data_IF_439116266233
#
_entry.id   IF_439116266233
#
_cell.length_a   1.000
_cell.length_b   1.000
_cell.length_c   1.000
_cell.angle_alpha   90.00
_cell.angle_beta   90.00
_cell.angle_gamma   90.00
#
_symmetry.space_group_name_H-M   'P 1'
#
loop_
_entity.id
_entity.type
_entity.pdbx_description
1 polymer ?
#
# COMPACT_ATOMS: atom_id res chain seq x y z
N UNK A 1 -5.23 19.91 19.23
CA UNK A 1 -5.41 18.81 18.43
C UNK A 1 -5.99 19.23 17.29
N UNK A 2 -5.65 19.53 16.18
CA UNK A 2 -6.28 19.24 15.05
C UNK A 2 -7.51 18.54 14.88
N UNK A 3 -8.85 18.10 14.41
CA UNK A 3 -8.98 17.46 14.45
C UNK A 3 -8.85 16.60 12.73
N UNK A 4 -8.99 15.48 12.89
CA UNK A 4 -8.60 14.63 11.31
C UNK A 4 -9.91 13.46 11.42
N UNK A 5 -10.14 14.22 9.81
CA UNK A 5 -11.15 13.96 9.46
C UNK A 5 -10.98 12.15 9.13
N UNK A 6 -12.48 11.23 8.86
CA UNK A 6 -12.56 10.43 9.41
C UNK A 6 -12.80 9.97 7.98
N UNK A 7 -13.26 10.71 6.87
CA UNK A 7 -12.81 10.47 5.54
C UNK A 7 -13.28 11.77 4.68
N UNK A 8 -12.84 11.62 3.28
CA UNK A 8 -12.96 12.35 2.37
C UNK A 8 -14.01 12.05 1.26
N UNK A 9 -15.09 12.99 1.39
CA UNK A 9 -15.70 12.84 0.19
C UNK A 9 -15.56 12.41 -1.52
N UNK A 10 -14.36 13.04 -1.99
CA UNK A 10 -13.54 13.20 -3.08
C UNK A 10 -12.47 12.53 -2.75
N UNK A 11 -12.70 11.22 -2.70
CA UNK A 11 -11.36 10.16 -2.14
C UNK A 11 -10.13 9.69 -3.20
N UNK A 12 -9.13 10.59 -2.68
CA UNK A 12 -7.70 10.75 -3.76
C UNK A 12 -7.58 8.97 -3.71
N UNK A 13 -7.46 8.33 -2.47
CA UNK A 13 -7.08 6.79 -2.24
C UNK A 13 -7.61 5.81 -3.34
N UNK A 14 -6.01 5.52 -3.72
CA UNK A 14 -6.51 4.46 -5.00
C UNK A 14 -6.36 3.00 -4.86
N UNK A 15 -5.38 3.09 -4.10
CA UNK A 15 -4.98 1.48 -3.45
C UNK A 15 -4.44 1.59 -2.21
N UNK A 16 -4.98 0.70 -1.27
CA UNK A 16 -4.33 0.20 -0.21
C UNK A 16 -3.75 -0.98 0.07
N UNK A 17 -2.27 -0.99 0.32
CA UNK A 17 -1.88 -2.19 0.63
C UNK A 17 -0.98 -2.48 1.94
N UNK A 18 -1.40 -3.71 2.56
CA UNK A 18 -0.65 -4.80 3.74
C UNK A 18 0.19 -5.48 2.82
N UNK A 19 1.10 -5.65 3.27
CA UNK A 19 2.24 -6.86 3.26
C UNK A 19 3.34 -7.39 4.44
N UNK A 20 3.39 -8.03 3.79
CA UNK A 20 4.05 -9.05 5.01
C UNK A 20 5.19 -9.79 4.28
N UNK A 21 6.16 -9.83 4.45
CA UNK A 21 8.16 -10.71 3.94
C UNK A 21 8.14 -11.32 5.13
N UNK A 22 9.09 -12.69 4.50
CA UNK A 22 9.03 -13.67 5.36
C UNK A 22 10.59 -14.04 4.44
N UNK A 23 11.55 -15.13 4.83
CA UNK A 23 12.81 -15.54 4.17
C UNK A 23 12.69 -17.23 4.19
N UNK A 24 11.92 -17.65 3.02
CA UNK A 24 11.96 -19.12 3.35
C UNK A 24 11.33 -19.04 1.47
N UNK A 25 12.47 -19.61 0.62
CA UNK A 25 12.24 -19.49 -1.11
C UNK A 25 11.32 -20.63 -1.12
N UNK A 26 10.77 -20.71 -2.25
CA UNK A 26 10.33 -21.87 -2.86
C UNK A 26 8.51 -22.19 -2.48
N UNK A 27 8.50 -21.24 -1.47
CA UNK A 27 6.70 -21.56 -0.91
C UNK A 27 5.69 -21.31 -1.91
N UNK A 28 5.87 -19.82 -2.83
CA UNK A 28 4.95 -18.75 -3.27
C UNK A 28 3.91 -20.08 -4.31
N UNK A 29 4.21 -21.51 -4.99
CA UNK A 29 3.53 -22.31 -5.29
C UNK A 29 2.04 -23.09 -4.76
N UNK A 30 2.79 -23.18 -3.12
CA UNK A 30 2.15 -24.23 -1.91
C UNK A 30 1.08 -23.14 -2.19
N UNK A 31 1.84 -21.88 -1.51
CA UNK A 31 1.07 -21.03 -0.96
C UNK A 31 -0.30 -20.41 -1.64
N UNK A 32 -0.35 -20.49 -2.94
CA UNK A 32 -1.21 -19.80 -3.71
C UNK A 32 -2.28 -20.72 -3.66
N UNK A 33 -1.93 -22.42 -3.84
CA UNK A 33 -2.75 -23.26 -3.68
C UNK A 33 -4.17 -23.11 -2.20
N UNK A 34 -3.04 -23.09 -0.89
CA UNK A 34 -3.16 -23.21 0.21
C UNK A 34 -4.59 -22.00 0.55
N UNK A 35 -3.97 -20.50 0.04
CA UNK A 35 -4.88 -19.30 -0.40
C UNK A 35 -6.29 -19.15 -1.19
N UNK A 36 -6.06 -20.31 -2.27
CA UNK A 36 -7.11 -20.39 -2.83
C UNK A 36 -8.02 -21.18 -2.85
N UNK A 37 -7.51 -22.23 -1.72
CA UNK A 37 -8.80 -23.18 -1.19
C UNK A 37 -9.74 -22.60 -0.10
N UNK A 38 -8.81 -21.51 0.68
CA UNK A 38 -9.77 -20.87 1.68
C UNK A 38 -10.20 -19.88 1.21
N UNK A 39 -9.62 -19.26 0.29
CA UNK A 39 -10.29 -17.66 0.15
C UNK A 39 -12.04 -18.16 -0.91
N UNK A 40 -11.99 -19.16 -1.88
CA UNK A 40 -13.06 -19.95 -2.61
C UNK A 40 -13.79 -19.93 -1.26
N UNK A 41 -13.78 -20.16 0.13
CA UNK A 41 -14.98 -20.48 1.03
C UNK A 41 -15.74 -19.01 1.24
N UNK A 42 -15.08 -17.94 1.26
CA UNK A 42 -15.95 -16.77 1.62
C UNK A 42 -16.06 -15.70 0.36
N UNK A 43 -15.24 -15.92 -0.44
CA UNK A 43 -15.19 -14.85 -1.97
C UNK A 43 -15.63 -15.87 -3.00
N UNK A 44 -16.36 -15.09 -4.02
CA UNK A 44 -16.99 -15.46 -5.16
C UNK A 44 -16.43 -15.62 -6.27
N UNK A 45 -15.95 -16.45 -7.47
CA UNK A 45 -15.66 -16.25 -8.49
C UNK A 45 -13.62 -15.40 -8.53
N UNK A 46 -13.30 -15.97 -8.11
CA UNK A 46 -11.98 -16.00 -7.85
C UNK A 46 -11.39 -16.29 -9.08
N UNK A 47 -10.50 -15.27 -9.02
CA UNK A 47 -9.37 -15.76 -10.61
C UNK A 47 -7.82 -15.57 -10.15
N UNK A 48 -7.10 -16.97 -10.95
CA UNK A 48 -5.70 -16.93 -10.71
C UNK A 48 -5.23 -16.36 -11.53
N UNK A 49 -4.25 -15.55 -11.58
CA UNK A 49 -3.27 -14.71 -12.71
C UNK A 49 -1.78 -15.32 -12.12
N UNK A 50 -1.25 -15.61 -13.25
CA UNK A 50 -0.08 -15.27 -13.34
C UNK A 50 0.93 -14.47 -13.74
N UNK A 51 1.67 -13.86 -13.13
CA UNK A 51 2.52 -12.22 -13.30
C UNK A 51 3.55 -12.64 -14.18
N UNK A 52 4.17 -11.75 -14.90
CA UNK A 52 5.67 -12.62 -15.70
C UNK A 52 6.89 -12.24 -14.87
N UNK A 53 6.45 -11.76 -14.16
CA UNK A 53 7.66 -12.33 -13.04
C UNK A 53 8.08 -14.03 -12.83
N UNK A 54 7.02 -14.93 -13.10
CA UNK A 54 7.12 -16.38 -13.38
C UNK A 54 7.77 -16.57 -14.15
N UNK A 55 8.23 -15.87 -15.33
CA UNK A 55 8.93 -16.34 -16.47
C UNK A 55 10.27 -15.87 -16.08
N UNK A 56 11.24 -14.92 -15.38
CA UNK A 56 12.55 -14.93 -14.60
C UNK A 56 12.87 -16.04 -14.15
N UNK A 57 14.11 -16.39 -14.46
CA UNK A 57 14.73 -17.64 -13.74
C UNK A 57 15.33 -16.94 -12.10
N UNK A 58 15.07 -17.80 -11.70
CA UNK A 58 15.31 -17.61 -10.10
C UNK A 58 16.42 -17.34 -9.78
N UNK A 59 17.58 -18.07 -10.28
CA UNK A 59 18.69 -17.18 -9.68
C UNK A 59 19.00 -16.01 -10.24
N UNK A 60 18.21 -15.18 -11.40
CA UNK A 60 18.25 -13.66 -11.48
C UNK A 60 17.58 -13.10 -10.42
N UNK A 61 16.89 -13.53 -10.05
CA UNK A 61 15.46 -13.16 -8.30
C UNK A 61 16.29 -13.01 -7.40
N UNK A 62 17.28 -13.77 -7.05
CA UNK A 62 18.04 -13.66 -6.16
C UNK A 62 18.82 -12.58 -5.97
N UNK A 63 19.54 -12.28 -6.90
CA UNK A 63 20.64 -11.70 -7.31
C UNK A 63 20.20 -10.21 -7.15
N UNK A 64 18.78 -10.14 -8.07
CA UNK A 64 18.20 -8.59 -8.21
C UNK A 64 17.18 -7.85 -7.04
N UNK A 65 17.70 -7.01 -6.10
CA UNK A 65 16.26 -7.08 -5.19
C UNK A 65 15.75 -6.31 -5.65
N UNK A 66 15.23 -5.52 -6.92
CA UNK A 66 14.24 -4.54 -7.24
C UNK A 66 13.09 -6.20 -7.59
N UNK A 67 13.60 -6.80 -7.75
CA UNK A 67 12.73 -8.36 -8.46
C UNK A 67 12.20 -9.37 -6.73
N UNK A 68 13.34 -9.14 -6.04
CA UNK A 68 12.69 -10.43 -4.72
C UNK A 68 11.33 -9.88 -4.72
N UNK A 69 10.77 -8.97 -4.26
CA UNK A 69 9.50 -9.16 -3.52
C UNK A 69 8.74 -8.57 -5.19
N UNK A 70 8.77 -8.98 -5.74
CA UNK A 70 7.46 -8.74 -6.92
C UNK A 70 6.64 -9.70 -6.75
N UNK A 71 5.26 -9.78 -7.09
CA UNK A 71 3.86 -10.63 -6.75
C UNK A 71 4.39 -11.62 -8.04
N UNK A 72 4.30 -13.13 -7.90
CA UNK A 72 4.75 -14.21 -8.61
C UNK A 72 3.02 -14.30 -9.39
N UNK A 73 1.85 -14.26 -8.26
CA UNK A 73 0.91 -15.02 -8.23
C UNK A 73 -0.05 -14.01 -8.01
N UNK A 74 -1.72 -13.56 -8.50
CA UNK A 74 -2.33 -12.76 -8.12
C UNK A 74 -3.63 -13.05 -8.06
N UNK A 75 -4.45 -13.55 -7.11
CA UNK A 75 -6.07 -13.49 -6.97
C UNK A 75 -6.22 -12.73 -6.80
N UNK A 76 -7.58 -12.66 -7.33
CA UNK A 76 -8.32 -11.20 -7.74
C UNK A 76 -9.99 -12.14 -7.14
N UNK A 77 -10.98 -11.46 -6.39
CA UNK A 77 -12.27 -11.41 -6.51
C UNK A 77 -12.80 -10.54 -7.81
N UNK A 78 -14.23 -10.55 -7.53
CA UNK A 78 -15.19 -9.03 -8.08
C UNK A 78 -15.17 -7.83 -7.53
N UNK A 79 -14.36 -7.88 -6.41
CA UNK A 79 -14.30 -6.91 -5.15
C UNK A 79 -13.42 -5.85 -5.34
N UNK A 80 -13.20 -5.07 -4.77
CA UNK A 80 -11.85 -3.94 -4.06
C UNK A 80 -10.54 -5.10 -3.62
N UNK A 81 -11.10 -6.47 -3.39
CA UNK A 81 -9.89 -7.23 -2.58
C UNK A 81 -9.14 -7.82 -3.93
N UNK A 82 -7.04 -7.29 -3.31
CA UNK A 82 -6.23 -8.77 -4.69
C UNK A 82 -5.34 -8.99 -3.44
N UNK A 83 -4.74 -10.45 -3.48
CA UNK A 83 -4.33 -11.29 -2.92
C UNK A 83 -3.01 -11.16 -3.88
N UNK A 84 -1.89 -11.10 -3.48
CA UNK A 84 -0.90 -11.28 -4.34
C UNK A 84 0.45 -12.00 -3.45
N UNK A 85 1.46 -13.37 -3.88
CA UNK A 85 1.56 -14.17 -3.50
C UNK A 85 3.49 -13.73 -4.49
N UNK A 86 4.45 -13.13 -3.78
CA UNK A 86 5.57 -13.41 -4.20
C UNK A 86 6.65 -14.53 -3.62
N UNK A 87 7.94 -14.21 -4.34
CA UNK A 87 8.69 -15.32 -3.46
C UNK A 87 9.10 -15.14 -2.03
N UNK A 88 8.86 -14.15 -1.74
CA UNK A 88 9.34 -13.39 -0.56
C UNK A 88 8.15 -12.57 0.19
N UNK A 89 7.22 -12.15 -0.19
CA UNK A 89 5.85 -11.65 -0.01
C UNK A 89 4.37 -12.30 0.25
N UNK A 90 3.85 -12.03 0.73
CA UNK A 90 2.15 -11.49 0.69
C UNK A 90 1.48 -10.65 0.19
N UNK A 91 0.68 -9.95 -0.23
CA UNK A 91 0.41 -8.86 -0.59
C UNK A 91 -1.36 -8.82 0.29
N UNK A 92 -2.17 -7.90 1.07
CA UNK A 92 -3.25 -7.90 0.69
C UNK A 92 -3.32 -6.40 -0.20
N UNK A 93 -4.17 -6.27 -0.74
CA UNK A 93 -4.62 -4.65 -1.48
C UNK A 93 -6.06 -4.44 -1.80
N UNK A 94 -6.54 -3.24 -1.79
CA UNK A 94 -8.10 -2.82 -1.53
C UNK A 94 -7.35 -1.57 -2.40
N UNK A 95 -8.80 -2.22 -3.98
CA UNK A 95 -8.16 -0.78 -4.74
C UNK A 95 -9.71 -0.01 -5.02
N UNK A 96 -9.26 0.82 -4.91
CA UNK A 96 -11.09 1.54 -5.18
C UNK A 96 -11.96 0.98 -5.75
N UNK A 97 -13.56 1.22 -5.22
CA UNK A 97 -13.91 1.64 -3.61
C UNK A 97 -13.41 1.15 -2.76
N UNK A 98 -12.62 1.77 -2.03
CA UNK A 98 -11.75 1.42 -0.57
C UNK A 98 -12.91 1.03 0.23
N UNK A 99 -12.83 0.09 1.15
CA UNK A 99 -14.09 -0.76 1.95
C UNK A 99 -13.76 0.20 3.26
N UNK A 100 -13.01 0.63 3.55
CA UNK A 100 -12.81 1.31 4.91
C UNK A 100 -12.29 0.43 5.74
N UNK A 101 -11.30 1.12 6.63
CA UNK A 101 -9.92 0.56 7.59
C UNK A 101 -10.50 -0.81 8.26
N UNK A 102 -11.78 -0.68 9.09
CA UNK A 102 -12.23 -1.76 10.33
C UNK A 102 -12.36 -3.07 9.24
N UNK A 103 -12.80 -3.03 7.75
CA UNK A 103 -12.94 -3.94 6.93
C UNK A 103 -12.11 -4.79 6.65
N UNK A 104 -11.07 -3.70 5.98
CA UNK A 104 -9.72 -3.81 5.30
C UNK A 104 -8.82 -4.74 6.67
N UNK A 105 -8.97 -4.02 7.29
CA UNK A 105 -8.03 -4.59 8.69
C UNK A 105 -8.55 -6.11 9.00
N UNK A 106 -9.67 -6.20 8.95
CA UNK A 106 -10.40 -7.75 9.31
C UNK A 106 -9.72 -8.72 8.31
N UNK A 107 -10.01 -8.21 7.06
CA UNK A 107 -9.18 -9.11 5.51
C UNK A 107 -8.04 -9.17 6.19
N UNK A 108 -7.35 -8.29 6.64
CA UNK A 108 -5.55 -8.72 6.99
C UNK A 108 -5.21 -9.84 7.62
N UNK A 109 -6.31 -9.75 8.79
CA UNK A 109 -6.46 -10.46 10.27
C UNK A 109 -7.08 -11.73 9.59
N UNK A 110 -7.81 -12.08 8.69
CA UNK A 110 -8.14 -13.03 8.45
C UNK A 110 -7.03 -13.85 7.12
N UNK A 111 -6.29 -13.19 6.47
CA UNK A 111 -5.35 -13.51 5.69
C UNK A 111 -4.24 -13.94 6.53
N UNK A 112 -4.20 -13.43 7.80
CA UNK A 112 -2.49 -13.76 8.18
C UNK A 112 -2.67 -14.86 9.33
N UNK A 113 -4.39 -15.24 9.42
CA UNK A 113 -4.47 -16.64 10.38
C UNK A 113 -4.66 -17.91 9.04
N UNK A 114 -4.95 -17.37 7.56
CA UNK A 114 -4.70 -18.93 6.95
C UNK A 114 -3.47 -18.65 6.76
N UNK A 115 -2.63 -17.96 6.64
CA UNK A 115 -0.97 -18.26 6.40
C UNK A 115 -0.16 -18.40 7.80
N UNK A 116 -0.50 -18.28 8.75
CA UNK A 116 0.11 -18.51 9.85
C UNK A 116 -0.75 -20.38 10.37
N UNK A 117 -1.69 -20.57 10.21
CA UNK A 117 -2.15 -22.05 10.21
C UNK A 117 -1.98 -23.25 9.22
N UNK A 118 -1.22 -22.26 7.61
CA UNK A 118 -0.73 -23.07 7.11
C UNK A 118 0.58 -23.94 7.61
N UNK A 119 1.34 -23.08 8.58
CA UNK A 119 2.39 -24.03 9.54
C UNK A 119 3.54 -23.76 8.12
N UNK A 120 3.63 -22.87 7.07
CA UNK A 120 4.47 -22.75 6.12
C UNK A 120 5.48 -21.64 6.44
N UNK A 121 5.19 -20.73 7.07
CA UNK A 121 5.80 -19.36 7.55
C UNK A 121 6.18 -19.20 8.56
N UNK A 122 7.31 -19.70 9.34
CA UNK A 122 8.10 -19.79 10.20
C UNK A 122 8.87 -18.51 10.55
N UNK A 123 9.69 -17.65 10.25
CA UNK A 123 10.25 -16.68 10.01
C UNK A 123 9.85 -15.18 9.48
N UNK A 124 8.75 -14.27 10.23
CA UNK A 124 8.90 -13.00 9.76
C UNK A 124 9.69 -11.97 9.97
N UNK A 125 10.11 -11.47 8.58
CA UNK A 125 10.71 -10.34 8.31
C UNK A 125 10.94 -9.20 8.36
N UNK A 126 9.35 -8.40 8.30
CA UNK A 126 9.00 -7.06 8.26
C UNK A 126 7.24 -7.51 7.91
N UNK A 127 6.33 -6.31 8.43
CA UNK A 127 5.01 -5.72 7.72
C UNK A 127 5.04 -4.34 7.28
N UNK A 128 4.56 -4.11 6.36
CA UNK A 128 4.17 -2.54 6.12
C UNK A 128 2.80 -2.45 6.01
N UNK A 129 1.93 -1.61 6.03
CA UNK A 129 0.32 -0.73 5.51
C UNK A 129 1.19 0.57 4.25
N UNK A 130 0.71 0.62 3.11
CA UNK A 130 0.87 1.38 2.14
C UNK A 130 -0.05 2.06 1.46
N UNK A 131 -0.31 3.19 1.59
CA UNK A 131 -1.92 4.12 0.79
C UNK A 131 -0.88 4.90 -0.42
N UNK A 132 -1.20 4.67 -0.84
CA UNK A 132 -1.34 5.34 -2.98
C UNK A 132 -2.55 5.76 -2.77
N UNK A 133 -2.58 7.86 -3.20
CA UNK A 133 -3.45 8.47 -3.53
C UNK A 133 -2.65 9.31 -4.44
N UNK A 134 -3.86 9.13 -5.65
CA UNK A 134 -3.95 10.28 -6.52
C UNK A 134 -4.89 11.42 -6.33
N UNK A 135 -3.87 12.53 -6.80
CA UNK A 135 -4.45 14.08 -6.47
C UNK A 135 -5.09 14.00 -8.44
N UNK A 136 -5.95 14.18 -8.81
CA UNK A 136 -6.51 14.64 -9.93
C UNK A 136 -6.06 15.94 -9.95
N UNK A 137 -5.65 16.56 -11.18
CA UNK A 137 -5.21 18.32 -11.29
C UNK A 137 -6.52 18.94 -11.46
N UNK A 138 -7.74 18.38 -11.58
CA UNK A 138 -9.07 18.52 -11.95
C UNK A 138 -9.22 19.38 -10.40
N UNK A 139 -9.02 18.99 -9.26
CA UNK A 139 -8.92 19.05 -7.71
C UNK A 139 -7.94 19.84 -7.52
N UNK A 140 -6.65 19.35 -7.45
CA UNK A 140 -4.86 19.89 -6.78
C UNK A 140 -4.44 19.80 -8.12
N UNK A 141 -4.36 20.96 -8.80
CA UNK A 141 -3.49 21.46 -10.26
C UNK A 141 -2.25 21.53 -10.40
N UNK A 142 -1.48 21.57 -8.95
CA UNK A 142 -0.49 22.06 -8.37
C UNK A 142 0.21 21.73 -7.13
N UNK A 143 1.84 21.17 -7.25
CA UNK A 143 1.91 20.82 -5.83
C UNK A 143 1.85 21.45 -4.63
N UNK A 144 1.56 22.67 -4.72
CA UNK A 144 1.05 23.31 -3.49
C UNK A 144 -0.31 23.14 -3.15
N UNK A 145 -1.24 22.02 -3.25
CA UNK A 145 -2.01 21.41 -2.69
C UNK A 145 -1.27 20.20 -1.79
N UNK A 146 0.17 20.34 -1.25
CA UNK A 146 0.77 19.47 -0.58
C UNK A 146 1.74 20.64 0.24
N UNK A 147 1.68 20.55 1.38
CA UNK A 147 2.91 21.20 2.44
C UNK A 147 4.18 20.67 1.77
N UNK A 148 4.11 21.06 0.29
CA UNK A 148 6.01 20.58 -0.21
C UNK A 148 6.47 22.31 -0.48
N UNK A 149 7.64 22.14 -0.35
CA UNK A 149 8.30 23.47 -0.74
C UNK A 149 9.66 22.81 -1.29
N UNK A 150 9.97 22.93 -2.90
CA UNK A 150 10.99 22.50 -3.44
C UNK A 150 11.60 23.77 -4.20
N UNK A 151 12.75 23.92 -3.98
CA UNK A 151 13.90 24.88 -4.70
C UNK A 151 14.89 24.58 -5.40
N UNK A 152 15.06 24.75 -6.57
CA UNK A 152 16.40 24.18 -7.28
C UNK A 152 17.23 26.07 -7.38
N UNK A 153 17.93 26.38 -6.30
CA UNK A 153 18.52 27.54 -6.27
C UNK A 153 17.38 28.60 -6.33
N UNK A 154 17.21 29.67 -7.08
CA UNK A 154 16.19 30.52 -6.83
C UNK A 154 14.74 30.26 -7.69
N UNK A 155 14.71 29.09 -8.41
CA UNK A 155 13.81 28.42 -9.35
C UNK A 155 13.02 27.72 -7.99
N UNK A 156 11.59 28.31 -7.90
CA UNK A 156 10.57 27.74 -7.31
C UNK A 156 9.61 26.37 -8.07
N UNK A 157 9.83 25.25 -7.99
CA UNK A 157 9.19 24.34 -8.25
C UNK A 157 7.97 24.21 -8.40
N UNK A 158 6.89 23.93 -9.16
CA UNK A 158 5.45 23.57 -8.76
C UNK A 158 4.42 23.00 -9.42
N UNK A 159 4.91 22.92 -10.71
CA UNK A 159 4.05 21.97 -11.55
C UNK A 159 5.07 20.67 -12.70
N UNK A 160 6.34 20.87 -12.34
CA UNK A 160 6.91 20.31 -12.79
C UNK A 160 7.27 18.88 -12.79
N UNK A 161 7.94 18.12 -14.09
CA UNK A 161 8.17 16.94 -13.81
C UNK A 161 8.92 16.38 -12.62
N UNK A 162 8.41 15.97 -11.60
CA UNK A 162 9.49 15.49 -10.11
C UNK A 162 9.15 14.24 -9.89
N UNK A 163 10.04 13.43 -9.23
CA UNK A 163 10.20 12.43 -8.45
C UNK A 163 10.78 12.43 -7.35
N UNK A 164 10.13 12.35 -6.23
CA UNK A 164 11.11 12.66 -4.68
C UNK A 164 10.40 11.21 -4.41
N UNK A 165 11.76 11.00 -3.38
CA UNK A 165 11.09 9.64 -2.09
C UNK A 165 12.00 10.00 -0.75
N UNK A 166 11.56 10.09 0.15
CA UNK A 166 11.49 10.90 1.67
C UNK A 166 11.45 9.75 2.65
N UNK A 167 12.37 8.70 3.72
CA UNK A 167 12.46 8.54 4.31
C UNK A 167 12.61 9.15 5.76
N UNK A 168 11.29 9.33 6.49
CA UNK A 168 11.17 9.70 7.85
C UNK A 168 10.97 8.43 9.18
N UNK A 169 11.63 8.74 10.28
CA UNK A 169 11.87 8.05 11.71
C UNK A 169 11.16 8.74 12.21
N UNK A 170 10.03 8.22 12.89
CA UNK A 170 9.31 8.65 13.54
C UNK A 170 8.50 7.91 14.76
N UNK A 171 9.06 7.50 16.59
CA UNK A 171 7.81 6.93 17.17
C UNK A 171 8.27 5.47 16.99
N UNK A 172 9.79 4.96 16.56
CA UNK A 172 9.35 3.82 16.15
C UNK A 172 8.79 2.80 14.75
N UNK A 173 8.37 3.92 14.09
CA UNK A 173 7.76 3.88 12.81
C UNK A 173 8.91 4.46 11.54
N UNK A 174 8.71 3.88 10.52
CA UNK A 174 9.52 4.24 9.35
C UNK A 174 7.95 4.87 7.90
N UNK A 175 8.13 5.89 7.91
CA UNK A 175 7.26 6.33 7.00
C UNK A 175 8.52 6.18 5.53
N UNK A 176 7.97 6.08 4.72
CA UNK A 176 8.94 5.93 2.85
C UNK A 176 7.49 6.84 2.24
N UNK A 177 7.87 8.28 1.55
CA UNK A 177 7.27 9.21 1.26
C UNK A 177 7.36 9.00 -0.40
N UNK A 178 6.93 8.95 -1.24
CA UNK A 178 6.74 9.07 -2.86
C UNK A 178 5.98 10.17 -2.77
N UNK A 179 6.43 10.89 -3.88
CA UNK A 179 5.07 12.15 -4.81
C UNK A 179 6.49 12.00 -6.06
N UNK A 180 5.71 11.75 -6.72
CA UNK A 180 5.51 11.52 -8.38
C UNK A 180 4.17 12.66 -9.19
N UNK A 181 4.85 13.54 -9.86
CA UNK A 181 4.25 14.23 -10.46
C UNK A 181 4.74 14.95 -12.22
N UNK A 182 4.24 14.85 -13.56
CA UNK A 182 2.49 14.50 -13.41
C UNK A 182 2.68 12.95 -13.50
N UNK A 183 1.55 12.33 -13.03
CA UNK A 183 1.79 10.82 -13.58
C UNK A 183 -0.01 10.47 -14.34
N UNK A 184 0.16 9.66 -15.01
CA UNK A 184 -1.51 9.39 -15.66
C UNK A 184 -1.58 7.67 -15.10
N UNK A 185 -2.87 7.53 -15.07
CA UNK A 185 -3.14 6.33 -14.05
C UNK A 185 -4.35 5.67 -14.71
N UNK A 186 -4.48 4.77 -15.09
CA UNK A 186 -6.06 4.01 -15.91
C UNK A 186 -6.50 3.68 -14.39
N UNK A 187 -7.53 4.26 -14.13
CA UNK A 187 -8.66 4.06 -13.24
C UNK A 187 -9.72 3.04 -13.51
N UNK A 188 -10.81 2.43 -13.24
CA UNK A 188 -11.86 1.71 -13.71
C UNK A 188 -13.25 2.89 -13.87
N UNK A 189 -12.88 4.00 -14.12
CA UNK A 189 -13.96 5.27 -14.09
C UNK A 189 -12.93 6.36 -15.25
N UNK A 190 -11.60 5.52 -15.46
CA UNK A 190 -10.99 6.06 -16.57
C UNK A 190 -9.58 6.78 -16.39
N UNK A 191 -8.95 7.51 -17.72
CA UNK A 191 -7.44 7.78 -17.65
C UNK A 191 -7.90 9.15 -16.71
N UNK A 192 -6.79 9.11 -15.73
CA UNK A 192 -6.56 10.12 -14.60
C UNK A 192 -5.27 10.74 -14.53
N UNK A 193 -4.95 11.99 -14.87
CA UNK A 193 -3.82 12.73 -14.34
C UNK A 193 -3.76 13.49 -13.22
N UNK A 194 -2.69 13.47 -12.74
CA UNK A 194 -2.42 14.06 -11.56
C UNK A 194 -1.04 14.10 -10.74
N UNK A 195 -0.89 14.11 -9.43
CA UNK A 195 -0.28 14.01 -8.46
C UNK A 195 -0.24 12.24 -7.89
N UNK A 196 1.02 11.44 -7.50
CA UNK A 196 0.96 10.42 -6.76
C UNK A 196 1.23 11.20 -5.36
N UNK A 197 1.20 10.71 -4.34
CA UNK A 197 1.37 10.95 -3.26
C UNK A 197 1.15 9.24 -2.66
N UNK A 198 2.18 8.50 -2.56
CA UNK A 198 2.25 7.50 -1.90
C UNK A 198 3.53 6.87 -0.67
N UNK A 199 2.44 6.49 0.95
CA UNK A 199 2.72 6.71 1.68
C UNK A 199 2.93 4.85 2.46
N UNK A 200 4.23 4.57 2.58
CA UNK A 200 4.60 2.92 3.52
C UNK A 200 5.21 3.52 4.68
N UNK A 201 4.11 2.82 5.28
CA UNK A 201 4.51 3.17 6.82
C UNK A 201 4.79 1.53 7.40
N UNK A 202 5.77 1.31 8.10
CA UNK A 202 6.74 0.00 8.72
C UNK A 202 6.48 0.21 10.02
N UNK A 203 6.37 -0.20 10.89
CA UNK A 203 6.80 -0.67 12.32
C UNK A 203 8.71 -1.24 12.40
N UNK A 204 9.23 -0.83 13.05
CA UNK A 204 10.51 -0.87 13.28
C UNK A 204 10.63 -2.12 14.50
N UNK A 205 11.08 -3.16 14.45
CA UNK A 205 11.00 -4.34 15.52
C UNK A 205 11.95 -5.19 15.19
N UNK A 206 12.46 -5.88 16.32
CA UNK A 206 13.90 -6.82 16.39
C UNK A 206 13.27 -7.95 15.70
N UNK A 207 12.20 -8.53 16.16
CA UNK A 207 11.53 -9.76 16.40
C UNK A 207 9.82 -9.63 15.92
N UNK A 208 9.42 -10.14 14.53
CA UNK A 208 8.32 -10.09 14.39
C UNK A 208 7.51 -11.43 14.44
N UNK A 209 6.24 -11.42 14.68
CA UNK A 209 5.37 -12.63 14.59
C UNK A 209 4.06 -12.54 14.53
N UNK A 210 2.99 -13.12 14.19
CA UNK A 210 1.49 -12.53 13.75
C UNK A 210 1.53 -11.73 15.14
N UNK A 211 1.13 -12.22 16.19
CA UNK A 211 0.65 -11.18 17.15
C UNK A 211 1.38 -10.00 17.49
N UNK A 212 2.11 -9.66 16.94
CA UNK A 212 2.95 -8.38 17.21
C UNK A 212 2.23 -7.63 15.78
N UNK A 213 2.35 -8.18 14.52
CA UNK A 213 1.82 -7.46 13.40
C UNK A 213 0.37 -7.28 13.74
N UNK A 214 -0.84 -8.31 14.06
CA UNK A 214 -2.09 -8.10 14.87
C UNK A 214 -2.01 -6.54 15.54
N UNK A 215 -0.83 -6.65 16.69
CA UNK A 215 -1.29 -5.40 17.29
C UNK A 215 -0.83 -4.32 17.13
N UNK A 216 0.14 -4.67 15.63
CA UNK A 216 0.73 -3.11 15.24
C UNK A 216 -0.06 -2.66 14.34
N UNK A 217 -1.15 -3.13 13.59
CA UNK A 217 -1.89 -2.29 12.25
C UNK A 217 -2.39 -1.50 12.49
N UNK A 218 -3.40 -0.98 13.93
CA UNK A 218 -3.60 -0.05 14.29
C UNK A 218 -2.48 1.12 14.25
N UNK A 219 -1.28 1.11 14.90
CA UNK A 219 -0.40 2.19 14.70
C UNK A 219 -0.12 2.28 13.68
N UNK A 220 0.51 1.33 12.46
CA UNK A 220 0.86 2.03 11.25
C UNK A 220 -0.47 2.79 10.92
N UNK A 221 -1.70 2.06 10.43
CA UNK A 221 -2.86 2.74 10.24
C UNK A 221 -3.00 4.67 10.67
N UNK A 222 -3.01 4.69 11.86
CA UNK A 222 -3.11 5.78 12.36
C UNK A 222 -1.63 6.61 12.35
N UNK A 223 -0.81 6.13 12.18
CA UNK A 223 0.83 7.07 12.04
C UNK A 223 0.60 7.54 10.52
N UNK A 224 0.03 6.54 9.64
CA UNK A 224 0.06 7.10 8.51
C UNK A 224 -1.06 8.05 8.19
N UNK A 225 -1.98 7.96 8.57
CA UNK A 225 -2.88 9.10 8.79
C UNK A 225 -2.79 9.97 9.27
N UNK A 226 -2.04 10.09 10.38
CA UNK A 226 -1.97 11.21 10.96
C UNK A 226 -0.44 12.18 9.98
N UNK A 227 -0.23 11.55 9.41
CA UNK A 227 1.42 12.15 8.55
C UNK A 227 0.84 12.66 7.23
N UNK A 228 -0.17 11.90 6.76
CA UNK A 228 -1.28 12.49 5.17
C UNK A 228 -1.77 13.43 5.50
N UNK A 229 -2.76 13.82 6.87
CA UNK A 229 -3.77 14.70 7.42
C UNK A 229 -2.76 15.71 7.53
N UNK A 230 -1.84 15.65 8.92
CA UNK A 230 -1.21 17.14 9.03
C UNK A 230 -0.14 17.70 8.57
N UNK A 231 0.86 16.44 7.59
CA UNK A 231 2.19 17.36 7.09
C UNK A 231 2.41 17.03 6.04
N UNK A 232 1.02 16.28 5.12
CA UNK A 232 1.40 16.24 3.77
C UNK A 232 0.09 16.80 2.91
N UNK A 233 -1.06 17.34 3.53
CA UNK A 233 -1.67 18.30 3.13
C UNK A 233 -1.81 19.22 3.17
N UNK A 234 -2.16 20.17 2.24
CA UNK A 234 -2.45 21.53 2.71
C UNK A 234 -3.71 21.70 3.00
N UNK A 235 -4.23 22.81 4.29
CA UNK A 235 -5.42 22.75 4.77
C UNK A 235 -6.76 23.10 3.58
N UNK A 236 -6.48 23.94 2.38
CA UNK A 236 -6.72 24.04 1.87
C UNK A 236 -7.33 22.72 0.82
N UNK A 237 -6.89 22.39 0.52
CA UNK A 237 -6.95 20.85 -0.20
C UNK A 237 -7.46 20.18 0.20
N UNK A 238 -7.42 19.76 2.05
CA UNK A 238 -8.14 19.37 3.01
C UNK A 238 -9.64 19.61 2.31
N UNK A 239 -10.13 20.75 2.63
CA UNK A 239 -11.24 21.37 2.60
C UNK A 239 -11.78 21.22 0.92
N UNK A 240 -11.58 21.01 0.14
CA UNK A 240 -11.60 20.72 -1.80
C UNK A 240 -11.87 19.49 -1.67
N UNK A 241 -11.41 18.35 -0.84
CA UNK A 241 -11.53 17.08 -1.14
C UNK A 241 -12.84 16.61 0.05
N UNK A 242 -13.55 17.67 0.46
CA UNK A 242 -14.81 17.98 1.66
C UNK A 242 -14.85 16.53 2.87
N UNK A 243 -13.98 16.74 3.67
CA UNK A 243 -14.07 16.46 4.85
C UNK A 243 -15.44 16.09 5.51
N UNK A 244 -15.38 14.79 6.46
CA UNK A 244 -16.25 14.63 7.33
C UNK A 244 -15.32 14.12 8.38
N UNK A 245 -15.85 14.49 9.32
CA UNK A 245 -15.70 14.22 10.61
C UNK A 245 -16.13 13.51 11.99
#
# INVERSE_FOLDING_TARGET
MEMIPKKLLKEPLIEVIWEVRFNIPGLSEVLSGILYSELKQTHQNLKIQRLPICAIPFSIVEINPSLQYLPKIRIESNDSLLWQIGEYNITLNCRKPYIGWNRFKESINDLSEIIKNSGLITVLSRHSLRYIDLFSYNIVPELSGLQLHIHLGSYKVKNDPLQMRLEILSNNVRHIIQIANPVTVDLPDGQQTGIIVDIETIAIENKIDWFIIWDQLELLHESSKKLFFNDILAKETIEKLEPEY
#
